data_IF_198109671222
#
_entry.id   IF_198109671222
#
_cell.length_a   1.000
_cell.length_b   1.000
_cell.length_c   1.000
_cell.angle_alpha   90.00
_cell.angle_beta   90.00
_cell.angle_gamma   90.00
#
_symmetry.space_group_name_H-M   'P 1'
#
loop_
_entity.id
_entity.type
_entity.pdbx_description
1 polymer ?
2 non-polymer ?
3 non-polymer ?
4 non-polymer ?
5 non-polymer ?
6 non-polymer ?
7 water ?
#
# COMPACT_ATOMS: atom_id res chain seq x y z
N UNK A 1 6.87 -9.68 -5.82
CA UNK A 1 5.97 -9.61 -7.02
C UNK A 1 5.12 -8.33 -7.02
N UNK A 2 5.86 -7.22 -7.05
CA UNK A 2 5.35 -5.91 -6.68
C UNK A 2 5.45 -4.87 -7.84
N UNK A 3 5.43 -5.36 -9.08
CA UNK A 3 5.51 -4.50 -10.29
C UNK A 3 4.19 -3.73 -10.47
N UNK A 4 3.06 -4.44 -10.35
CA UNK A 4 1.72 -3.84 -10.52
C UNK A 4 1.44 -2.74 -9.49
N UNK A 5 1.72 -3.01 -8.22
CA UNK A 5 1.44 -2.01 -7.13
C UNK A 5 2.24 -0.73 -7.33
N UNK A 6 3.54 -0.88 -7.54
CA UNK A 6 4.43 0.21 -7.90
C UNK A 6 3.90 1.01 -9.07
N UNK A 7 3.45 0.33 -10.11
CA UNK A 7 2.91 1.03 -11.27
C UNK A 7 1.63 1.76 -10.87
N UNK A 8 0.80 1.11 -10.05
CA UNK A 8 -0.43 1.77 -9.53
C UNK A 8 -0.10 3.01 -8.70
N UNK A 9 0.85 2.86 -7.78
CA UNK A 9 1.31 3.99 -6.98
C UNK A 9 1.75 5.16 -7.88
N UNK A 10 2.58 4.89 -8.89
CA UNK A 10 3.06 5.99 -9.75
C UNK A 10 1.92 6.66 -10.50
N UNK A 11 1.04 5.87 -11.10
CA UNK A 11 -0.11 6.45 -11.80
C UNK A 11 -0.94 7.35 -10.90
N UNK A 12 -1.15 6.94 -9.66
CA UNK A 12 -2.06 7.65 -8.79
C UNK A 12 -1.44 8.82 -8.05
N UNK A 13 -0.13 8.78 -7.80
CA UNK A 13 0.50 9.81 -6.97
C UNK A 13 1.43 10.76 -7.74
N UNK A 14 1.85 10.39 -8.96
CA UNK A 14 2.88 11.14 -9.68
C UNK A 14 4.29 10.99 -9.12
N UNK A 15 4.48 10.12 -8.12
CA UNK A 15 5.80 9.89 -7.54
C UNK A 15 6.24 8.52 -7.92
N UNK A 16 7.54 8.33 -7.94
CA UNK A 16 8.10 7.00 -8.03
C UNK A 16 7.65 6.10 -6.84
N UNK A 17 7.41 4.82 -7.09
CA UNK A 17 7.08 3.85 -6.01
C UNK A 17 8.13 3.77 -4.88
N UNK A 18 9.39 4.03 -5.25
CA UNK A 18 10.53 4.12 -4.32
C UNK A 18 10.32 5.17 -3.21
N UNK A 19 9.48 6.17 -3.47
CA UNK A 19 9.15 7.19 -2.49
C UNK A 19 8.20 6.72 -1.41
N UNK A 20 7.59 5.55 -1.58
CA UNK A 20 6.73 4.99 -0.57
C UNK A 20 7.33 3.76 0.12
N UNK A 21 8.50 3.29 -0.31
CA UNK A 21 9.22 2.24 0.42
C UNK A 21 10.00 2.84 1.59
N UNK A 22 9.97 2.11 2.70
CA UNK A 22 10.54 2.50 3.97
C UNK A 22 10.02 3.81 4.47
N UNK A 23 8.88 4.23 3.91
CA UNK A 23 8.25 5.43 4.38
C UNK A 23 7.66 5.14 5.74
N UNK A 24 8.01 5.99 6.68
CA UNK A 24 7.46 5.91 8.03
C UNK A 24 7.77 4.57 8.64
N UNK A 25 6.84 4.07 9.46
CA UNK A 25 7.02 2.82 10.17
C UNK A 25 6.33 1.66 9.55
N UNK A 26 5.43 1.91 8.58
CA UNK A 26 4.65 0.84 7.99
C UNK A 26 4.87 0.58 6.50
N UNK A 27 5.35 1.55 5.73
CA UNK A 27 5.43 1.31 4.30
C UNK A 27 6.74 0.56 4.01
N UNK A 28 6.63 -0.58 3.35
CA UNK A 28 7.77 -1.48 3.20
C UNK A 28 7.48 -2.73 4.00
N UNK A 29 8.39 -3.68 3.99
CA UNK A 29 8.08 -4.98 4.59
C UNK A 29 7.84 -4.88 6.11
N UNK A 30 6.79 -5.56 6.58
CA UNK A 30 6.40 -5.51 7.99
C UNK A 30 6.08 -4.10 8.46
N UNK A 31 6.44 -3.80 9.70
CA UNK A 31 6.08 -2.52 10.32
C UNK A 31 5.61 -2.76 11.73
N UNK A 32 5.64 -1.71 12.53
CA UNK A 32 5.39 -1.81 13.97
C UNK A 32 5.34 -0.41 14.55
N UNK A 33 4.82 -0.33 15.78
CA UNK A 33 4.77 0.92 16.55
C UNK A 33 3.73 1.86 15.95
N UNK A 34 3.77 3.15 16.23
CA UNK A 34 2.66 4.01 15.82
C UNK A 34 2.98 4.68 14.49
N UNK A 35 2.00 4.73 13.55
CA UNK A 35 2.21 5.35 12.24
C UNK A 35 2.64 6.78 12.40
N UNK A 36 3.60 7.23 11.59
CA UNK A 36 4.08 8.61 11.73
C UNK A 36 3.12 9.65 11.21
N UNK A 37 2.26 9.30 10.25
CA UNK A 37 1.42 10.28 9.57
C UNK A 37 0.33 9.55 8.74
N UNK A 38 -0.48 10.29 7.97
CA UNK A 38 -1.64 9.71 7.28
C UNK A 38 -1.21 8.73 6.17
N UNK A 39 -0.19 9.10 5.41
CA UNK A 39 0.39 8.20 4.40
C UNK A 39 0.81 6.87 5.04
N UNK A 40 1.40 6.95 6.23
CA UNK A 40 1.87 5.76 6.94
C UNK A 40 0.65 4.93 7.39
N UNK A 41 -0.41 5.59 7.84
CA UNK A 41 -1.64 4.88 8.17
C UNK A 41 -2.14 4.10 6.95
N UNK A 42 -2.04 4.67 5.73
CA UNK A 42 -2.36 3.92 4.51
C UNK A 42 -1.63 2.60 4.49
N UNK A 43 -0.34 2.60 4.82
CA UNK A 43 0.45 1.37 4.77
C UNK A 43 0.07 0.40 5.86
N UNK A 44 -0.21 0.92 7.07
CA UNK A 44 -0.78 0.12 8.16
C UNK A 44 -2.11 -0.59 7.77
N UNK A 45 -3.04 0.17 7.22
CA UNK A 45 -4.27 -0.38 6.66
C UNK A 45 -3.99 -1.44 5.55
N UNK A 46 -2.99 -1.19 4.71
CA UNK A 46 -2.63 -2.09 3.62
C UNK A 46 -2.08 -3.39 4.15
N UNK A 47 -1.20 -3.30 5.14
CA UNK A 47 -0.75 -4.51 5.83
C UNK A 47 -1.92 -5.32 6.43
N UNK A 48 -2.83 -4.61 7.07
CA UNK A 48 -4.03 -5.27 7.62
C UNK A 48 -4.80 -5.98 6.49
N UNK A 49 -4.99 -5.27 5.37
CA UNK A 49 -5.67 -5.82 4.17
C UNK A 49 -5.02 -7.11 3.69
N UNK A 50 -3.69 -7.11 3.62
CA UNK A 50 -2.99 -8.33 3.21
C UNK A 50 -3.17 -9.48 4.22
N UNK A 51 -3.15 -9.17 5.52
CA UNK A 51 -3.35 -10.19 6.54
C UNK A 51 -4.73 -10.80 6.36
N UNK A 52 -5.75 -9.98 6.11
CA UNK A 52 -7.10 -10.53 5.80
C UNK A 52 -7.05 -11.47 4.59
N UNK A 53 -6.30 -11.07 3.56
CA UNK A 53 -6.22 -11.90 2.36
C UNK A 53 -5.50 -13.26 2.64
N UNK A 54 -4.42 -13.21 3.42
CA UNK A 54 -3.71 -14.43 3.84
C UNK A 54 -4.63 -15.38 4.63
N UNK A 55 -5.43 -14.87 5.54
CA UNK A 55 -6.44 -15.69 6.24
C UNK A 55 -7.54 -16.27 5.33
N UNK A 56 -7.73 -15.70 4.13
CA UNK A 56 -8.68 -16.26 3.13
C UNK A 56 -8.07 -17.34 2.24
N UNK A 57 -6.77 -17.60 2.38
CA UNK A 57 -6.05 -18.57 1.55
C UNK A 57 -5.27 -17.92 0.43
N UNK A 58 -5.27 -16.58 0.34
CA UNK A 58 -4.58 -15.89 -0.76
C UNK A 58 -3.14 -15.67 -0.38
N UNK A 59 -2.31 -15.33 -1.37
CA UNK A 59 -0.89 -14.99 -1.17
C UNK A 59 -0.63 -13.60 -1.76
N UNK A 60 -1.19 -12.55 -1.13
CA UNK A 60 -1.21 -11.25 -1.78
C UNK A 60 0.17 -10.69 -2.07
N UNK A 61 1.19 -11.13 -1.33
CA UNK A 61 2.58 -10.71 -1.64
C UNK A 61 3.04 -11.20 -2.99
N UNK A 62 2.44 -12.28 -3.46
CA UNK A 62 2.81 -12.90 -4.72
C UNK A 62 1.79 -12.72 -5.87
N UNK A 63 0.53 -12.40 -5.57
CA UNK A 63 -0.50 -12.46 -6.59
C UNK A 63 -0.21 -11.43 -7.69
N UNK A 64 -0.47 -11.82 -8.93
CA UNK A 64 -0.35 -10.95 -10.09
C UNK A 64 -1.77 -10.66 -10.58
N UNK A 65 -2.13 -9.41 -10.69
CA UNK A 65 -3.48 -9.04 -11.12
C UNK A 65 -3.40 -8.12 -12.33
N UNK A 66 -4.55 -7.71 -12.82
CA UNK A 66 -4.65 -6.75 -13.90
C UNK A 66 -5.43 -5.53 -13.45
N UNK A 67 -5.00 -4.38 -13.94
CA UNK A 67 -5.72 -3.17 -13.70
C UNK A 67 -5.54 -2.11 -14.76
N UNK A 68 -6.51 -1.20 -14.82
CA UNK A 68 -6.42 0.00 -15.65
C UNK A 68 -6.87 1.19 -14.82
N UNK A 69 -6.53 2.38 -15.33
CA UNK A 69 -6.96 3.65 -14.79
C UNK A 69 -7.59 4.55 -15.88
N UNK A 70 -8.83 4.99 -15.66
CA UNK A 70 -9.52 5.94 -16.50
C UNK A 70 -9.81 7.18 -15.63
N UNK A 71 -10.97 7.80 -15.82
CA UNK A 71 -11.40 8.97 -15.05
C UNK A 71 -12.40 8.51 -14.00
N UNK A 72 -13.20 7.49 -14.35
CA UNK A 72 -13.99 6.72 -13.39
C UNK A 72 -13.17 6.11 -12.26
N UNK A 73 -11.87 5.91 -12.50
CA UNK A 73 -10.95 5.54 -11.44
C UNK A 73 -10.12 4.32 -11.80
N UNK A 74 -9.91 3.44 -10.84
CA UNK A 74 -9.05 2.27 -11.01
C UNK A 74 -9.93 1.06 -11.13
N UNK A 75 -9.72 0.29 -12.19
CA UNK A 75 -10.51 -0.93 -12.45
C UNK A 75 -9.61 -2.14 -12.26
N UNK A 76 -10.05 -3.06 -11.41
CA UNK A 76 -9.27 -4.22 -10.98
C UNK A 76 -9.81 -5.47 -11.67
N UNK A 77 -8.91 -6.40 -11.95
CA UNK A 77 -9.28 -7.62 -12.64
C UNK A 77 -8.26 -8.70 -12.41
N UNK A 78 -8.62 -9.90 -12.82
CA UNK A 78 -7.77 -11.08 -12.64
C UNK A 78 -8.57 -12.35 -12.79
N UNK A 79 -7.86 -13.40 -13.16
CA UNK A 79 -8.45 -14.73 -13.34
C UNK A 79 -9.10 -15.23 -12.04
N UNK A 80 -8.42 -15.00 -10.91
CA UNK A 80 -8.90 -15.51 -9.63
C UNK A 80 -9.36 -14.40 -8.68
N UNK A 81 -10.19 -14.82 -7.75
CA UNK A 81 -10.73 -13.94 -6.76
C UNK A 81 -9.59 -13.39 -5.89
N UNK A 82 -8.62 -14.24 -5.57
CA UNK A 82 -7.45 -13.77 -4.82
C UNK A 82 -6.69 -12.67 -5.51
N UNK A 83 -6.55 -12.74 -6.83
CA UNK A 83 -5.83 -11.69 -7.60
C UNK A 83 -6.65 -10.40 -7.52
N UNK A 84 -7.97 -10.53 -7.67
CA UNK A 84 -8.85 -9.38 -7.63
C UNK A 84 -8.83 -8.72 -6.22
N UNK A 85 -8.77 -9.55 -5.17
CA UNK A 85 -8.72 -9.03 -3.79
C UNK A 85 -7.41 -8.30 -3.58
N UNK A 86 -6.33 -8.85 -4.13
CA UNK A 86 -5.05 -8.18 -3.98
C UNK A 86 -5.06 -6.79 -4.58
N UNK A 87 -5.61 -6.71 -5.79
CA UNK A 87 -5.82 -5.45 -6.48
C UNK A 87 -6.67 -4.48 -5.70
N UNK A 88 -7.76 -4.96 -5.09
CA UNK A 88 -8.54 -4.10 -4.21
C UNK A 88 -7.76 -3.52 -2.99
N UNK A 89 -7.02 -4.34 -2.28
CA UNK A 89 -6.12 -3.82 -1.20
C UNK A 89 -5.15 -2.75 -1.75
N UNK A 90 -4.48 -3.03 -2.87
CA UNK A 90 -3.52 -2.07 -3.44
C UNK A 90 -4.22 -0.77 -3.86
N UNK A 91 -5.40 -0.90 -4.46
CA UNK A 91 -6.17 0.22 -4.96
C UNK A 91 -6.52 1.15 -3.80
N UNK A 92 -7.04 0.58 -2.72
CA UNK A 92 -7.38 1.37 -1.52
C UNK A 92 -6.15 2.12 -0.99
N UNK A 93 -5.00 1.46 -0.98
CA UNK A 93 -3.72 2.09 -0.59
C UNK A 93 -3.29 3.22 -1.51
N UNK A 94 -3.35 2.99 -2.83
CA UNK A 94 -2.91 3.99 -3.79
C UNK A 94 -3.81 5.22 -3.72
N UNK A 95 -5.10 4.98 -3.54
CA UNK A 95 -6.05 6.07 -3.38
C UNK A 95 -5.81 6.83 -2.11
N UNK A 96 -5.53 6.09 -1.05
CA UNK A 96 -5.15 6.68 0.22
C UNK A 96 -3.89 7.55 0.10
N UNK A 97 -2.85 7.05 -0.57
CA UNK A 97 -1.64 7.88 -0.85
C UNK A 97 -1.97 9.20 -1.59
N UNK A 98 -2.66 9.08 -2.72
CA UNK A 98 -3.09 10.25 -3.48
C UNK A 98 -3.82 11.25 -2.60
N UNK A 99 -4.75 10.75 -1.80
CA UNK A 99 -5.60 11.60 -0.97
C UNK A 99 -4.80 12.40 0.08
N UNK A 100 -3.73 11.80 0.57
CA UNK A 100 -2.87 12.43 1.53
C UNK A 100 -1.60 13.01 0.92
N UNK A 101 -1.60 13.29 -0.38
CA UNK A 101 -0.41 13.92 -0.97
C UNK A 101 -0.02 15.21 -0.25
N UNK A 102 -1.03 15.92 0.28
CA UNK A 102 -0.85 17.18 0.99
C UNK A 102 -0.01 17.12 2.24
N UNK A 103 0.10 15.97 2.90
CA UNK A 103 0.95 15.85 4.10
C UNK A 103 2.12 14.91 3.93
N UNK A 104 2.32 14.39 2.72
CA UNK A 104 3.52 13.62 2.40
C UNK A 104 4.76 14.47 2.75
N UNK A 105 5.68 13.90 3.52
CA UNK A 105 6.90 14.59 3.92
C UNK A 105 8.08 13.69 3.58
N UNK A 106 8.99 14.27 2.79
CA UNK A 106 10.21 13.58 2.37
C UNK A 106 11.08 13.14 3.50
N UNK A 107 11.01 13.83 4.64
CA UNK A 107 11.76 13.40 5.82
C UNK A 107 11.41 11.99 6.33
N UNK A 108 10.22 11.47 6.01
CA UNK A 108 9.83 10.12 6.43
C UNK A 108 10.20 9.04 5.43
N UNK A 109 10.60 9.40 4.22
CA UNK A 109 11.10 8.38 3.31
C UNK A 109 12.41 7.79 3.90
N UNK A 110 12.55 6.47 3.85
CA UNK A 110 13.72 5.77 4.39
C UNK A 110 13.89 6.04 5.87
N UNK A 111 12.79 5.92 6.60
CA UNK A 111 12.76 6.29 7.98
C UNK A 111 13.50 5.24 8.81
N UNK A 112 14.44 5.66 9.69
CA UNK A 112 15.14 4.66 10.51
C UNK A 112 14.20 3.97 11.49
N UNK A 113 14.28 2.65 11.52
CA UNK A 113 13.32 1.84 12.23
C UNK A 113 13.39 2.07 13.75
N UNK A 114 14.54 2.52 14.26
CA UNK A 114 14.63 2.90 15.68
C UNK A 114 13.84 4.13 16.07
N UNK A 115 13.45 4.96 15.10
CA UNK A 115 12.59 6.11 15.42
C UNK A 115 11.13 5.68 15.55
N UNK A 116 10.83 4.42 15.22
CA UNK A 116 9.47 3.92 15.42
C UNK A 116 9.28 3.56 16.90
N UNK A 117 8.37 4.29 17.54
CA UNK A 117 8.09 4.20 18.97
C UNK A 117 6.56 4.18 19.18
N UNK A 118 6.13 3.83 20.40
CA UNK A 118 4.71 3.74 20.76
C UNK A 118 4.15 2.33 20.65
N UNK A 119 2.84 2.20 20.91
CA UNK A 119 2.17 0.94 20.72
C UNK A 119 1.91 0.69 19.23
N UNK A 120 1.59 -0.55 18.91
CA UNK A 120 1.25 -0.97 17.57
C UNK A 120 -0.26 -1.01 17.56
N UNK A 121 -0.92 -0.08 16.83
CA UNK A 121 -2.36 -0.11 16.74
C UNK A 121 -2.88 -1.39 16.07
N UNK A 122 -4.05 -1.87 16.54
CA UNK A 122 -4.56 -3.11 16.00
C UNK A 122 -5.21 -2.85 14.63
N UNK A 123 -5.41 -3.89 13.85
CA UNK A 123 -6.14 -3.73 12.57
C UNK A 123 -7.59 -3.35 12.82
X LIG B 1 4.41 -2.63 5.68
X LIG C 1 2.70 -6.67 3.66
X LIG C 1 3.58 -5.82 3.33
X LIG C 1 4.50 -5.41 4.08
X LIG C 1 3.48 -5.26 1.89
X LIG C 1 4.05 -3.91 1.91
X LIG C 1 5.08 -3.48 1.09
X LIG C 1 6.15 -4.37 0.84
X LIG C 1 7.18 -3.96 0.03
X LIG C 1 7.14 -2.67 -0.48
X LIG C 1 6.11 -1.82 -0.23
X LIG C 1 5.05 -2.20 0.56
X LIG C 1 4.24 -1.10 0.61
X LIG C 1 3.06 -0.95 1.27
X LIG C 1 2.02 -0.55 0.75
X LIG C 1 3.05 -1.26 2.78
X LIG C 1 4.06 -1.59 3.38
X LIG C 1 1.87 -1.20 3.37
X LIG C 1 4.77 -0.14 -0.14
X LIG C 1 4.14 1.24 -0.35
X LIG C 1 5.93 -0.57 -0.67
X LIG C 1 6.94 0.15 -1.61
X LIG C 1 6.87 -0.33 -2.97
X LIG C 1 5.58 -0.56 -3.48
X LIG C 1 5.37 -1.04 -4.77
X LIG C 1 6.43 -1.28 -5.61
X LIG C 1 7.72 -1.06 -5.16
X LIG C 1 7.98 -0.59 -3.86
X LIG C 1 9.36 -0.41 -3.52
X LIG C 1 10.28 -0.94 -4.51
X LIG C 1 9.67 -1.06 -2.39
X LIG C 1 9.60 0.98 -3.41
X LIG D 1 -0.52 -4.48 12.59
X LIG D 1 0.76 -3.96 13.08
X LIG D 1 -0.79 -3.80 11.05
X LIG D 1 -0.19 -6.12 12.21
X LIG E 1 -11.18 -6.16 0.50
X LIG E 1 -10.20 -5.69 -0.43
X LIG E 1 -10.45 -6.67 1.74
X LIG E 1 -10.66 -5.77 2.81
X LIG E 1 -10.92 -8.07 2.13
X LIG E 1 -10.78 -8.25 3.53
X LIG F 1 -7.74 -1.89 3.62
X LIG G 1 -3.25 -16.50 -13.77
#
# INVERSE_FOLDING_TARGET
NLVQFGVMIEKMTGKSALQYNDYGCYCGIGGSHWPVDQTDWCCHAHDCCYGRLEKLGCEPKLEKYLFSVSERGIFCAGRTTCQRLTCECDKRAALCFRRNLGTYNRKYAHYPNKLCTGPTPPC
CA CA
7W3 OAO CAN OAP CAM OAL CAF CAA CAB CAC CAD CAE CAI CAK OAS CAQ OAT NAR CAH CAJ NAG CAU CAV CBA CAZ CAY CAX CAW CBB FBD FBE FBC
DMS S O C1 C2
GOL C1 O1 C2 O2 C3 O3
CL CL
CL CL
#
